data_IF_709843202577
#
_entry.id   IF_709843202577
#
_cell.length_a   1.000
_cell.length_b   1.000
_cell.length_c   1.000
_cell.angle_alpha   90.00
_cell.angle_beta   90.00
_cell.angle_gamma   90.00
#
_symmetry.space_group_name_H-M   'P 1'
#
loop_
_entity.id
_entity.type
_entity.pdbx_description
1 polymer ?
#
# COMPACT_ATOMS: atom_id res chain seq x y z
N UNK A 1 6.64 2.42 -10.62
CA UNK A 1 7.13 0.97 -10.74
C UNK A 1 6.31 0.52 -9.37
N UNK A 2 5.41 1.54 -8.36
CA UNK A 2 4.79 0.81 -7.54
C UNK A 2 3.40 0.66 -8.17
N UNK A 3 3.07 0.44 -9.04
CA UNK A 3 1.79 0.33 -9.46
C UNK A 3 1.80 -1.34 -9.26
N UNK A 4 2.40 -1.95 -10.03
CA UNK A 4 2.24 -3.47 -10.11
C UNK A 4 2.60 -4.32 -8.82
N UNK A 5 3.16 -3.98 -7.91
CA UNK A 5 2.76 -4.40 -6.46
C UNK A 5 1.36 -4.82 -5.58
N UNK A 6 1.13 -3.38 -5.84
CA UNK A 6 -0.44 -3.10 -5.44
C UNK A 6 -1.79 -4.13 -6.08
N UNK A 7 -1.57 -3.95 -7.33
CA UNK A 7 -2.21 -5.10 -8.40
C UNK A 7 -2.22 -6.37 -8.22
N UNK A 8 -0.84 -6.64 -7.81
CA UNK A 8 -0.80 -8.27 -7.46
C UNK A 8 -1.45 -8.79 -5.89
N UNK A 9 -0.79 -7.14 -4.54
CA UNK A 9 -1.27 -7.14 -3.57
C UNK A 9 -3.14 -7.54 -3.50
N UNK A 10 -3.83 -7.05 -4.47
CA UNK A 10 -5.41 -6.82 -4.13
C UNK A 10 -5.75 -8.42 -4.83
N UNK A 11 -5.13 -8.92 -6.13
CA UNK A 11 -5.56 -9.73 -6.31
C UNK A 11 -5.10 -11.27 -5.50
N UNK A 12 -4.23 -10.77 -4.77
CA UNK A 12 -4.33 -12.36 -3.78
C UNK A 12 -5.10 -12.04 -2.53
N UNK A 13 -5.75 -11.11 -2.51
CA UNK A 13 -6.32 -10.24 -0.97
C UNK A 13 -8.00 -11.63 -1.36
N UNK A 14 -8.29 -10.99 -3.08
CA UNK A 14 -9.53 -10.92 -3.23
C UNK A 14 -9.60 -12.63 -3.71
N UNK A 15 -8.81 -13.57 -3.49
CA UNK A 15 -8.70 -14.61 -3.63
C UNK A 15 -9.21 -15.29 -2.40
N UNK A 16 -8.43 -14.42 -1.56
CA UNK A 16 -9.33 -14.92 0.43
C UNK A 16 -10.78 -14.30 0.65
N UNK A 17 -10.70 -13.07 0.22
CA UNK A 17 -12.16 -12.22 0.80
C UNK A 17 -13.12 -12.58 0.03
N UNK A 18 -12.81 -13.23 -1.04
CA UNK A 18 -13.77 -12.65 -2.63
C UNK A 18 -13.58 -10.90 -3.03
N UNK A 19 -14.49 -10.70 -3.58
CA UNK A 19 -14.78 -9.28 -4.66
C UNK A 19 -14.34 -7.99 -3.28
N UNK A 20 -13.42 -7.03 -3.44
CA UNK A 20 -13.09 -5.78 -2.92
C UNK A 20 -13.50 -4.80 -3.71
N UNK A 21 -14.40 -3.54 -3.69
CA UNK A 21 -14.83 -2.84 -4.26
C UNK A 21 -13.18 -1.68 -4.64
N UNK A 22 -13.63 -1.17 -5.76
CA UNK A 22 -11.90 -0.40 -6.70
C UNK A 22 -11.98 0.79 -5.71
N UNK A 23 -13.21 1.37 -5.01
CA UNK A 23 -12.63 2.47 -4.02
C UNK A 23 -12.29 2.46 -2.79
N UNK A 24 -12.10 0.97 -2.16
CA UNK A 24 -11.73 0.41 -0.70
C UNK A 24 -10.35 0.42 -1.09
N UNK A 25 -9.70 -0.25 -2.42
CA UNK A 25 -8.59 -0.79 -2.90
C UNK A 25 -7.64 0.88 -2.86
N UNK A 26 -8.14 1.43 -3.62
CA UNK A 26 -7.75 3.41 -3.75
C UNK A 26 -7.41 3.72 -2.80
N UNK A 27 -8.59 3.77 -1.79
CA UNK A 27 -8.31 4.76 -0.51
C UNK A 27 -7.24 4.60 -0.09
N UNK A 28 -7.25 2.95 -0.01
CA UNK A 28 -6.37 2.24 1.02
C UNK A 28 -4.60 2.18 0.68
N UNK A 29 -4.92 2.40 -0.80
CA UNK A 29 -2.90 2.62 -1.65
C UNK A 29 -2.82 4.33 -1.29
N UNK A 30 -4.44 4.78 -1.60
CA UNK A 30 -4.04 6.25 -1.18
C UNK A 30 -3.32 7.19 0.34
N UNK A 31 -3.87 6.44 1.48
CA UNK A 31 -3.60 6.49 2.62
C UNK A 31 -1.94 5.87 3.10
N UNK A 32 -2.07 4.74 2.25
CA UNK A 32 -0.56 4.33 2.54
C UNK A 32 -0.98 3.60 3.69
N UNK A 33 -2.28 2.65 3.72
CA UNK A 33 -2.39 1.63 4.61
C UNK A 33 -2.31 0.38 3.85
N UNK A 34 -1.88 0.01 2.98
CA UNK A 34 -1.25 -1.07 2.25
C UNK A 34 0.45 -1.38 2.69
N UNK A 35 0.19 -1.72 3.81
CA UNK A 35 1.56 -2.46 4.61
C UNK A 35 1.14 -3.25 5.96
N UNK A 36 1.85 -3.27 6.72
CA UNK A 36 1.76 -4.39 7.68
C UNK A 36 0.50 -4.04 8.92
N UNK A 37 0.40 -2.28 8.96
CA UNK A 37 -0.84 -2.17 9.77
C UNK A 37 -2.08 -2.60 9.56
N UNK A 38 -2.45 -3.00 8.23
CA UNK A 38 -3.88 -2.95 7.55
C UNK A 38 -4.22 -4.65 8.54
N UNK A 39 -3.18 -5.67 8.64
CA UNK A 39 -4.05 -6.21 9.55
C UNK A 39 -4.23 -5.78 10.49
N UNK A 40 -4.53 -5.06 11.63
CA UNK A 40 -4.74 -4.31 12.53
C UNK A 40 -5.74 -3.09 12.57
N UNK A 41 -6.51 -3.36 11.63
CA UNK A 41 -7.32 -2.33 11.16
C UNK A 41 -8.67 -2.74 12.09
N UNK A 42 -9.31 -1.48 12.82
CA UNK A 42 -10.30 -1.41 13.62
C UNK A 42 -11.37 -0.58 13.14
N UNK A 43 -12.39 -0.25 14.21
CA UNK A 43 -12.88 0.79 13.80
C UNK A 43 -12.43 2.14 14.18
N UNK A 44 -11.35 2.30 14.78
CA UNK A 44 -10.73 3.55 15.21
C UNK A 44 -9.86 4.28 14.07
N UNK A 45 -9.37 3.19 13.45
CA UNK A 45 -8.38 3.19 12.35
C UNK A 45 -9.22 3.66 11.06
N UNK A 46 -9.83 3.24 10.79
CA UNK A 46 -11.07 3.13 9.18
C UNK A 46 -11.66 4.67 9.65
N UNK A 47 -11.93 5.34 11.06
CA UNK A 47 -12.55 6.37 11.44
C UNK A 47 -10.92 7.53 11.16
N UNK A 48 -10.11 7.12 10.92
CA UNK A 48 -8.57 7.87 10.93
C UNK A 48 -8.51 8.21 9.01
N UNK A 49 -9.37 6.82 8.47
CA UNK A 49 -8.67 7.18 7.20
C UNK A 49 -9.92 7.99 6.84
N UNK A 50 -11.13 8.10 7.29
CA UNK A 50 -12.10 8.96 6.78
C UNK A 50 -11.94 9.98 7.10
N UNK A 51 -11.02 10.31 8.28
CA UNK A 51 -10.63 11.82 8.52
C UNK A 51 -9.54 12.43 7.76
N UNK A 52 -8.76 12.07 7.19
CA UNK A 52 -7.59 12.28 6.22
C UNK A 52 -8.48 12.08 4.42
N UNK A 53 -9.37 11.23 4.14
CA UNK A 53 -10.16 11.74 3.19
C UNK A 53 -11.13 13.02 3.09
N UNK A 54 -11.63 13.48 4.42
CA UNK A 54 -12.39 14.60 4.65
C UNK A 54 -11.42 15.77 4.28
N UNK A 55 -9.89 15.20 4.50
CA UNK A 55 -9.38 16.95 4.38
C UNK A 55 -8.63 16.60 2.93
N UNK A 56 -8.78 15.76 1.89
CA UNK A 56 -8.28 15.95 0.48
C UNK A 56 -9.20 16.93 0.21
N UNK A 57 -8.64 17.17 -0.84
CA UNK A 57 -9.02 18.36 -2.23
C UNK A 57 -9.67 17.31 -3.20
N UNK A 58 -10.98 17.56 -2.81
CA UNK A 58 -11.87 17.33 -4.54
C UNK A 58 -11.29 17.85 -5.91
N UNK A 59 -10.97 17.61 -6.94
CA UNK A 59 -10.61 18.02 -7.79
C UNK A 59 -8.73 17.58 -8.35
N UNK A 60 -8.04 16.28 -7.18
CA UNK A 60 -6.57 16.67 -7.20
C UNK A 60 -6.29 15.25 -8.37
N UNK A 61 -7.95 14.52 -8.52
CA UNK A 61 -7.65 13.68 -9.57
C UNK A 61 -8.81 12.62 -9.98
N UNK A 62 -9.25 12.29 -10.76
CA UNK A 62 -10.25 11.82 -11.15
C UNK A 62 -10.61 10.64 -9.96
N UNK A 63 -9.67 9.66 -10.15
CA UNK A 63 -10.40 8.18 -9.30
C UNK A 63 -10.35 8.59 -7.68
N UNK A 64 -10.06 9.81 -7.43
CA UNK A 64 -9.79 10.31 -5.75
C UNK A 64 -11.22 10.49 -5.65
N UNK A 65 -11.43 11.83 -6.53
CA UNK A 65 -13.32 11.80 -7.00
C UNK A 65 -14.13 11.00 -7.04
N UNK A 66 -13.80 9.71 -8.31
CA UNK A 66 -14.51 8.39 -7.63
C UNK A 66 -15.05 8.07 -6.16
N UNK A 67 -14.05 8.42 -5.64
CA UNK A 67 -13.71 7.79 -4.01
C UNK A 67 -15.03 8.27 -3.63
N UNK A 68 -15.53 9.57 -3.73
CA UNK A 68 -16.01 10.20 -2.74
C UNK A 68 -17.54 10.02 -3.23
N UNK A 69 -18.09 9.10 -4.42
CA UNK A 69 -19.59 8.63 -5.27
C UNK A 69 -20.11 9.86 -4.31
N UNK A 70 -21.19 9.25 -3.19
CA UNK A 70 -22.54 9.62 -2.58
C UNK A 70 -22.42 11.28 -1.96
N UNK A 71 -20.71 11.33 -1.67
CA UNK A 71 -20.39 12.67 -1.04
C UNK A 71 -19.39 13.43 -1.94
N UNK A 72 -19.43 13.15 -3.25
CA UNK A 72 -18.86 14.24 -4.57
C UNK A 72 -19.44 15.62 -4.29
N UNK A 73 -20.23 15.61 -3.92
CA UNK A 73 -20.81 17.34 -3.39
C UNK A 73 -20.36 17.91 -1.61
N UNK A 74 -20.35 17.13 -0.98
CA UNK A 74 -20.20 17.60 -0.08
C UNK A 74 -18.86 16.11 0.70
N UNK A 75 -17.67 16.58 0.07
CA UNK A 75 -16.51 15.79 0.86
C UNK A 75 -16.45 15.78 1.85
N UNK A 76 -17.14 16.73 3.06
CA UNK A 76 -16.50 16.52 4.35
C UNK A 76 -17.13 15.84 5.29
N UNK A 77 -18.48 15.43 4.65
CA UNK A 77 -19.39 13.90 5.02
C UNK A 77 -19.37 13.01 4.75
N UNK A 78 -17.70 12.90 4.10
CA UNK A 78 -17.84 11.41 3.53
C UNK A 78 -17.28 10.34 4.63
N UNK A 79 -18.31 9.08 4.66
CA UNK A 79 -17.70 8.20 5.63
C UNK A 79 -17.37 6.58 5.04
N UNK A 80 -17.03 6.27 5.29
CA UNK A 80 -17.43 4.76 4.54
C UNK A 80 -18.92 3.85 5.07
N UNK A 81 -19.62 2.94 4.33
CA UNK A 81 -20.49 3.04 4.63
C UNK A 81 -20.76 1.46 5.18
N UNK A 82 -21.23 0.95 6.17
CA UNK A 82 -21.97 -0.36 6.86
C UNK A 82 -20.88 -1.55 6.32
N UNK A 83 -21.19 -1.57 4.69
CA UNK A 83 -20.95 -2.97 4.29
C UNK A 83 -19.14 -2.68 3.55
N UNK A 84 -19.04 -1.35 3.60
CA UNK A 84 -16.95 -0.84 2.82
C UNK A 84 -16.75 -0.97 4.65
N UNK A 85 -17.29 -0.85 5.65
CA UNK A 85 -16.81 -0.79 6.92
C UNK A 85 -16.27 -2.75 7.06
N UNK A 86 -17.38 -3.38 7.06
CA UNK A 86 -17.28 -4.59 7.09
C UNK A 86 -16.25 -5.30 6.46
N UNK A 87 -16.26 -5.12 5.38
CA UNK A 87 -15.14 -5.41 4.46
C UNK A 87 -13.98 -5.14 4.32
N UNK A 88 -13.66 -3.77 4.71
CA UNK A 88 -12.48 -3.39 5.41
C UNK A 88 -11.98 -4.36 6.80
N UNK A 89 -12.34 -4.90 7.68
CA UNK A 89 -12.65 -5.22 8.85
C UNK A 89 -12.12 -6.87 8.41
N UNK A 90 -13.04 -7.32 7.64
CA UNK A 90 -12.64 -8.48 6.58
C UNK A 90 -11.37 -8.74 6.13
N UNK A 91 -10.78 -8.04 5.40
CA UNK A 91 -9.35 -8.07 5.04
C UNK A 91 -8.24 -8.05 6.28
N UNK A 92 -8.96 -7.22 7.24
CA UNK A 92 -7.52 -7.50 7.85
C UNK A 92 -7.58 -8.82 9.10
N UNK A 93 -8.64 -9.00 9.19
CA UNK A 93 -9.19 -10.23 10.11
C UNK A 93 -7.74 -11.28 9.16
N UNK A 94 -8.20 -11.36 7.88
CA UNK A 94 -7.82 -12.54 6.73
C UNK A 94 -5.88 -12.21 6.90
N UNK A 95 -5.67 -11.31 6.31
CA UNK A 95 -4.24 -10.81 6.48
C UNK A 95 -3.41 -10.99 8.18
N UNK A 96 -4.09 -10.69 9.04
CA UNK A 96 -4.16 -11.44 10.41
C UNK A 96 -3.79 -13.00 10.38
N UNK A 97 -4.67 -13.51 9.89
CA UNK A 97 -4.77 -15.15 10.46
C UNK A 97 -3.62 -15.23 9.25
N UNK A 98 -3.82 -15.12 8.23
CA UNK A 98 -2.59 -15.47 7.21
C UNK A 98 -1.12 -15.21 7.30
N UNK A 99 -1.23 -13.87 8.20
CA UNK A 99 0.00 -12.78 7.72
C UNK A 99 0.22 -12.06 6.88
N UNK A 100 0.67 -10.94 7.24
CA UNK A 100 1.07 -9.88 5.68
C UNK A 100 1.99 -10.46 4.57
N UNK A 101 3.00 -11.28 5.55
CA UNK A 101 4.41 -12.04 4.86
C UNK A 101 3.30 -12.82 3.49
N UNK A 102 2.38 -13.72 3.47
CA UNK A 102 1.28 -14.33 2.52
C UNK A 102 1.65 -13.77 1.65
N UNK A 103 1.27 -12.44 1.44
CA UNK A 103 0.64 -11.78 0.39
C UNK A 103 1.62 -10.92 -0.31
N UNK A 104 2.73 -10.40 0.57
CA UNK A 104 3.95 -10.01 -0.40
C UNK A 104 4.80 -10.64 -0.89
N UNK A 105 4.62 -12.22 -0.33
CA UNK A 105 5.95 -13.22 -0.63
C UNK A 105 6.53 -13.61 -2.20
N UNK A 106 5.91 -13.08 -3.19
CA UNK A 106 6.55 -12.82 -4.72
C UNK A 106 6.98 -11.50 -5.50
N UNK A 107 7.75 -11.02 -4.50
CA UNK A 107 8.44 -10.10 -5.64
C UNK A 107 9.64 -10.07 -5.91
N UNK A 108 10.27 -11.46 -5.21
CA UNK A 108 11.59 -12.08 -5.32
C UNK A 108 11.90 -13.19 -6.15
N UNK A 109 10.49 -14.58 -6.32
CA UNK A 109 10.87 -15.36 -7.29
C UNK A 109 10.03 -15.82 -8.44
N UNK A 110 10.09 -14.96 -9.34
CA UNK A 110 9.66 -14.88 -10.76
C UNK A 110 10.89 -14.34 -11.31
N UNK A 111 12.27 -14.13 -10.92
CA UNK A 111 13.07 -13.19 -12.06
C UNK A 111 13.94 -14.46 -12.13
N UNK A 112 14.36 -14.54 -11.19
CA UNK A 112 15.33 -15.86 -10.96
C UNK A 112 15.39 -17.10 -12.03
N UNK A 113 14.59 -17.52 -12.46
CA UNK A 113 14.35 -18.94 -13.26
C UNK A 113 15.53 -18.69 -14.58
N UNK A 114 15.57 -17.66 -15.09
CA UNK A 114 15.58 -17.70 -16.81
C UNK A 114 17.03 -16.78 -16.38
N UNK A 115 18.34 -16.79 -16.13
CA UNK A 115 19.46 -16.85 -16.35
C UNK A 115 20.53 -17.17 -15.69
N UNK A 116 20.79 -18.80 -15.78
CA UNK A 116 21.64 -19.57 -15.58
C UNK A 116 22.80 -18.91 -16.45
N UNK A 117 23.61 -18.26 -16.83
CA UNK A 117 25.45 -18.09 -16.89
C UNK A 117 25.41 -17.19 -16.84
N UNK A 118 26.08 -16.02 -15.58
CA UNK A 118 26.92 -14.98 -15.61
C UNK A 118 27.72 -14.78 -14.43
N UNK A 119 29.16 -15.26 -14.53
CA UNK A 119 30.07 -15.72 -13.82
C UNK A 119 30.50 -14.78 -12.60
N UNK A 120 30.36 -14.89 -11.57
CA UNK A 120 30.60 -14.09 -9.95
C UNK A 120 31.98 -13.58 -10.60
N UNK A 121 32.23 -12.04 -10.88
CA UNK A 121 32.87 -11.00 -10.86
C UNK A 121 32.21 -10.05 -10.78
N UNK A 122 32.96 -8.94 -10.15
CA UNK A 122 32.68 -7.31 -9.99
C UNK A 122 31.55 -7.32 -8.31
N UNK A 123 32.16 -7.70 -7.45
CA UNK A 123 31.98 -7.17 -6.23
C UNK A 123 33.07 -5.88 -5.58
N UNK A 124 33.16 -5.20 -7.14
CA UNK A 124 33.68 -3.87 -6.29
C UNK A 124 32.95 -2.58 -7.39
N UNK A 125 32.26 -2.13 -6.73
CA UNK A 125 31.99 -0.63 -7.36
C UNK A 125 30.90 0.13 -6.68
N UNK A 126 31.29 0.46 -4.91
CA UNK A 126 30.48 1.73 -4.70
C UNK A 126 30.86 3.23 -5.32
N UNK A 127 30.28 3.74 -5.69
CA UNK A 127 31.12 4.91 -6.15
C UNK A 127 31.35 5.72 -4.86
N UNK A 128 32.54 6.34 -4.89
CA UNK A 128 33.51 6.86 -3.41
C UNK A 128 33.02 7.88 -3.14
N UNK A 129 32.38 8.53 -3.82
CA UNK A 129 31.45 10.06 -3.91
C UNK A 129 30.11 9.86 -2.78
N UNK A 130 29.44 8.89 -2.38
CA UNK A 130 28.85 8.43 -1.07
C UNK A 130 29.05 8.50 -0.04
N UNK A 131 30.04 8.08 0.12
CA UNK A 131 31.41 7.61 1.18
C UNK A 131 31.62 8.91 2.21
N UNK A 132 32.22 9.86 0.70
CA UNK A 132 32.39 11.11 1.29
C UNK A 132 31.37 11.94 2.02
N UNK A 133 30.39 11.87 1.65
CA UNK A 133 29.11 12.33 2.16
C UNK A 133 28.38 11.79 3.62
N UNK A 134 28.40 11.28 3.69
CA UNK A 134 28.21 10.42 5.44
C UNK A 134 29.63 10.66 6.32
N UNK A 135 30.89 10.75 5.85
CA UNK A 135 32.12 10.69 6.89
C UNK A 135 32.37 12.37 6.63
N UNK A 136 31.72 12.98 6.12
CA UNK A 136 32.16 14.85 6.52
C UNK A 136 30.76 15.52 7.02
N UNK A 137 29.84 14.74 7.35
CA UNK A 137 28.63 15.55 8.43
C UNK A 137 28.69 14.85 10.05
N UNK A 138 29.77 14.17 10.50
CA UNK A 138 29.88 13.50 11.49
C UNK A 138 31.11 14.05 12.60
N UNK A 139 31.88 15.49 11.71
CA UNK A 139 32.82 16.40 12.47
C UNK A 139 32.61 17.77 12.52
N UNK A 140 31.45 18.10 12.36
CA UNK A 140 30.76 19.54 12.52
C UNK A 140 29.69 19.32 14.09
N UNK A 141 30.27 19.43 14.88
CA UNK A 141 29.76 19.95 16.04
C UNK A 141 30.99 20.35 17.02
#
# INVERSE_FOLDING_TARGET
MAAAGYAHFWTLVEREVGYVPKNIKFILNWTNYVNGALAELDDDQISLIEADMRKCLCGVSEELDECFHKFAYDPQKFHFLAGERAIMKLIAKTLKEKGMKHFFKKMDTQNIAETSNFSCEMAAAVPQKILEFYTKKVIKE
#
